data_IF_258359103400
#
_entry.id   IF_258359103400
#
_cell.length_a   1.000
_cell.length_b   1.000
_cell.length_c   1.000
_cell.angle_alpha   90.00
_cell.angle_beta   90.00
_cell.angle_gamma   90.00
#
_symmetry.space_group_name_H-M   'P 1'
#
loop_
_entity.id
_entity.type
_entity.pdbx_description
1 polymer ?
#
# COMPACT_ATOMS: atom_id res chain seq x y z
N UNK A 1 11.46 2.61 -16.42
CA UNK A 1 10.74 2.23 -14.95
C UNK A 1 10.27 3.67 -14.39
N UNK A 2 9.27 3.90 -14.45
CA UNK A 2 8.62 5.21 -13.51
C UNK A 2 9.02 4.97 -12.22
N UNK A 3 9.34 5.90 -11.78
CA UNK A 3 9.68 6.16 -10.07
C UNK A 3 8.42 6.17 -9.29
N UNK A 4 8.19 5.30 -8.38
CA UNK A 4 6.95 6.10 -7.46
C UNK A 4 6.71 7.23 -6.55
N UNK A 5 5.52 7.36 -6.19
CA UNK A 5 5.51 8.82 -5.44
C UNK A 5 5.79 8.67 -3.85
N UNK A 6 6.72 9.29 -3.52
CA UNK A 6 7.08 9.15 -2.09
C UNK A 6 5.65 9.65 -1.40
N UNK A 7 5.24 8.48 -0.74
CA UNK A 7 3.21 9.37 0.06
C UNK A 7 4.04 9.52 1.21
N UNK A 8 5.07 9.15 2.12
CA UNK A 8 5.48 9.09 3.35
C UNK A 8 7.03 8.64 3.50
N UNK A 9 7.44 9.35 4.48
CA UNK A 9 8.76 9.03 5.04
C UNK A 9 9.03 8.08 5.95
N UNK A 10 7.47 7.59 6.41
CA UNK A 10 7.86 6.46 7.68
C UNK A 10 6.57 5.81 7.45
N UNK A 11 6.70 4.43 8.00
CA UNK A 11 5.57 3.56 7.77
C UNK A 11 4.40 3.79 8.61
N UNK A 12 3.07 3.04 8.02
CA UNK A 12 2.27 3.58 8.89
C UNK A 12 1.81 2.30 8.87
N UNK A 13 1.18 2.54 11.14
CA UNK A 13 0.92 1.13 11.25
C UNK A 13 -0.63 1.05 11.32
N UNK A 14 -1.07 0.09 10.78
CA UNK A 14 -2.87 -0.25 10.09
C UNK A 14 -2.81 -1.48 11.16
N UNK A 15 -4.06 -1.79 11.45
CA UNK A 15 -4.63 -2.75 11.95
C UNK A 15 -5.05 -3.53 10.91
N UNK A 16 -4.72 -5.47 10.36
CA UNK A 16 -4.99 -6.45 10.08
C UNK A 16 -5.97 -7.03 10.61
N UNK A 17 -6.94 -7.73 9.88
CA UNK A 17 -7.93 -8.75 9.95
C UNK A 17 -7.58 -9.40 9.24
N UNK A 18 -7.67 -10.74 9.96
CA UNK A 18 -7.01 -12.37 9.48
C UNK A 18 -7.73 -12.59 8.63
N UNK A 19 -7.50 -13.15 7.35
CA UNK A 19 -8.11 -13.97 5.96
C UNK A 19 -8.91 -12.83 5.15
N UNK A 20 -8.28 -11.57 5.84
CA UNK A 20 -9.16 -10.05 4.95
C UNK A 20 -7.87 -10.11 3.96
N UNK A 21 -8.25 -9.62 2.78
CA UNK A 21 -7.55 -9.24 1.05
C UNK A 21 -7.01 -7.92 1.07
N UNK A 22 -6.21 -7.58 1.07
CA UNK A 22 -5.54 -5.77 1.08
C UNK A 22 -4.71 -5.68 -0.13
N UNK A 23 -4.96 -4.69 -0.61
CA UNK A 23 -4.25 -3.73 -1.65
C UNK A 23 -3.31 -2.73 -1.63
N UNK A 24 -2.23 -3.16 -1.35
CA UNK A 24 -1.09 -2.39 -0.95
C UNK A 24 -0.68 -1.30 -1.83
N UNK A 25 -0.95 -0.01 -1.65
CA UNK A 25 -0.61 0.94 -3.09
C UNK A 25 1.05 1.00 -3.02
N UNK A 26 1.38 0.88 -4.61
CA UNK A 26 2.82 1.19 -4.98
C UNK A 26 2.84 2.25 -5.95
N UNK A 27 2.29 2.82 -6.17
CA UNK A 27 1.80 3.89 -6.58
C UNK A 27 2.73 5.48 -5.61
N UNK A 28 2.26 5.36 -4.88
CA UNK A 28 2.18 6.44 -4.37
C UNK A 28 1.03 7.73 -4.22
N UNK A 29 0.38 7.64 -5.45
CA UNK A 29 -0.55 8.33 -5.90
C UNK A 29 -1.90 8.56 -4.77
N UNK A 30 -2.00 7.55 -4.01
CA UNK A 30 -3.26 7.11 -3.14
C UNK A 30 -3.55 7.85 -1.68
N UNK A 31 -4.76 8.26 -1.53
CA UNK A 31 -5.24 9.30 -0.81
C UNK A 31 -5.71 8.33 0.83
N UNK A 32 -5.35 6.93 0.52
CA UNK A 32 -6.05 5.87 1.78
C UNK A 32 -4.89 5.35 1.40
N UNK A 33 -3.46 5.45 1.88
CA UNK A 33 -2.45 4.88 2.34
C UNK A 33 -2.69 4.10 3.65
N UNK A 34 -2.15 3.32 3.67
CA UNK A 34 -1.03 2.63 3.10
C UNK A 34 -1.68 1.71 1.86
N UNK A 35 -2.95 1.78 1.81
CA UNK A 35 -4.08 0.85 0.69
C UNK A 35 -4.03 1.96 -0.79
N UNK A 36 -4.78 0.85 -1.76
CA UNK A 36 -5.21 1.00 -3.16
C UNK A 36 -6.55 1.95 -2.81
N UNK A 37 -6.26 3.23 -3.45
CA UNK A 37 -7.98 3.54 -4.00
C UNK A 37 -8.08 3.77 -5.77
N UNK A 38 -7.40 3.20 -6.46
CA UNK A 38 -7.84 3.42 -7.75
C UNK A 38 -6.87 4.57 -8.49
N UNK A 39 -6.53 5.43 -8.14
CA UNK A 39 -5.38 6.91 -8.41
C UNK A 39 -4.02 6.10 -9.18
N UNK A 40 -3.68 4.86 -9.05
CA UNK A 40 -2.84 3.96 -10.23
C UNK A 40 -2.97 4.20 -11.48
N UNK A 41 -4.31 3.86 -11.97
CA UNK A 41 -5.13 4.17 -13.10
C UNK A 41 -4.10 4.97 -14.19
N UNK A 42 -3.97 4.75 -15.29
CA UNK A 42 -3.19 5.62 -15.99
C UNK A 42 -1.44 5.31 -16.02
N UNK A 43 -0.96 4.50 -14.88
CA UNK A 43 0.09 4.17 -14.88
C UNK A 43 0.43 2.77 -15.04
N UNK A 44 1.73 2.70 -14.92
CA UNK A 44 1.97 0.97 -14.91
C UNK A 44 1.93 0.20 -13.66
N UNK A 45 2.06 1.18 -12.55
CA UNK A 45 1.92 0.69 -11.46
C UNK A 45 0.44 -0.29 -10.91
N UNK A 46 0.70 -1.46 -10.55
CA UNK A 46 -0.30 -2.92 -10.09
C UNK A 46 -0.67 -2.41 -8.46
N UNK A 47 -1.40 -2.53 -7.53
CA UNK A 47 -1.76 -2.57 -6.66
C UNK A 47 -0.88 -4.24 -6.03
N UNK A 48 -0.21 -4.11 -5.00
CA UNK A 48 0.12 -5.42 -4.36
C UNK A 48 -0.87 -5.96 -3.32
N UNK A 49 -1.76 -7.41 -4.01
CA UNK A 49 -2.62 -7.98 -3.53
C UNK A 49 -2.15 -8.80 -2.31
N UNK A 50 -2.55 -9.03 -0.73
CA UNK A 50 -1.96 -9.59 0.05
C UNK A 50 -3.17 -10.24 0.69
N UNK A 51 -3.06 -11.26 1.59
CA UNK A 51 -4.01 -12.05 2.83
C UNK A 51 -3.61 -11.31 3.51
N UNK A 52 -3.65 -11.41 4.61
CA UNK A 52 -3.67 -10.99 6.09
C UNK A 52 -3.81 -12.44 6.92
N UNK A 53 -2.24 -12.81 7.49
CA UNK A 53 -2.63 -14.05 7.70
C UNK A 53 -2.63 -14.68 9.52
N UNK A 54 -2.74 -12.62 10.34
CA UNK A 54 -3.36 -12.84 11.60
C UNK A 54 -4.05 -11.60 11.73
N UNK A 55 -4.75 -11.47 12.88
CA UNK A 55 -4.95 -9.97 13.34
C UNK A 55 -3.86 -9.67 13.74
N UNK A 56 -4.07 -8.21 13.69
CA UNK A 56 -2.95 -7.40 14.23
C UNK A 56 -2.20 -6.09 13.71
N UNK A 57 -1.15 -5.65 14.26
CA UNK A 57 -0.65 -4.21 14.08
C UNK A 57 0.44 -4.13 13.08
N UNK A 58 0.00 -4.05 11.85
CA UNK A 58 1.43 -4.18 10.88
C UNK A 58 1.86 -2.94 10.19
N UNK A 59 3.14 -2.53 10.07
CA UNK A 59 3.49 -1.70 9.74
C UNK A 59 3.91 -1.27 8.06
N UNK A 60 3.19 -0.48 7.37
CA UNK A 60 3.39 -0.70 5.73
C UNK A 60 3.72 0.55 5.33
N UNK A 61 5.20 0.24 4.52
CA UNK A 61 6.07 1.01 3.81
C UNK A 61 4.98 2.15 2.88
N UNK A 62 5.97 3.45 2.88
CA UNK A 62 4.72 4.48 2.52
C UNK A 62 6.05 5.37 1.08
N UNK A 63 7.33 4.85 1.52
CA UNK A 63 8.00 5.39 0.34
C UNK A 63 7.96 4.72 -0.45
N UNK A 64 7.65 3.69 -1.20
CA UNK A 64 7.20 2.51 -1.91
C UNK A 64 8.54 2.53 -2.87
N UNK A 65 9.63 2.32 -2.26
CA UNK A 65 11.28 2.32 -2.76
C UNK A 65 11.68 0.84 -2.17
N UNK A 66 10.61 -0.24 -2.22
CA UNK A 66 10.73 -1.40 -1.39
C UNK A 66 10.83 -2.53 -2.73
#
# INVERSE_FOLDING_TARGET
MSKPIIAGNSPMGVDLEEGKTYAFCTCGKSSNQPFCNGRHAGSEFRPKMFKAEKDGKAWLCRCKDT
#
